data_IF_928767398632
#
_entry.id   IF_928767398632
#
_cell.length_a   1.000
_cell.length_b   1.000
_cell.length_c   1.000
_cell.angle_alpha   90.00
_cell.angle_beta   90.00
_cell.angle_gamma   90.00
#
_symmetry.space_group_name_H-M   'P 1'
#
loop_
_entity.id
_entity.type
_entity.pdbx_description
1 polymer ?
#
# COMPACT_ATOMS: atom_id res chain seq x y z
N UNK A 1 -10.90 12.50 20.41
CA UNK A 1 -11.43 11.37 19.80
C UNK A 1 -11.66 11.35 18.83
N UNK A 2 -10.83 10.04 17.85
CA UNK A 2 -10.19 10.04 16.68
C UNK A 2 -11.37 9.12 15.91
N UNK A 3 -12.16 10.14 15.26
CA UNK A 3 -13.71 9.35 14.85
C UNK A 3 -13.75 9.78 12.83
N UNK A 4 -14.02 8.94 12.51
CA UNK A 4 -14.34 9.18 11.05
C UNK A 4 -16.10 9.02 11.23
N UNK A 5 -16.56 10.02 9.82
CA UNK A 5 -17.96 9.81 9.86
C UNK A 5 -18.30 9.42 8.67
N UNK A 6 -17.34 9.44 7.41
CA UNK A 6 -17.83 9.53 5.96
C UNK A 6 -16.85 8.56 5.57
N UNK A 7 -16.60 7.93 4.52
CA UNK A 7 -15.57 7.12 3.17
C UNK A 7 -16.01 7.47 2.47
N UNK A 8 -15.29 7.87 1.08
CA UNK A 8 -15.89 8.04 -0.12
C UNK A 8 -15.20 7.05 -1.25
N UNK A 9 -13.62 7.22 -0.94
CA UNK A 9 -13.26 5.95 -1.88
C UNK A 9 -12.09 5.30 -1.35
N UNK A 10 -11.66 4.46 -1.35
CA UNK A 10 -11.06 3.46 -0.52
C UNK A 10 -10.49 2.07 -1.25
N UNK A 11 -9.63 1.01 -0.41
CA UNK A 11 -8.91 -0.10 -0.90
C UNK A 11 -9.24 -0.71 -0.05
N UNK A 12 -9.36 -2.06 -0.38
CA UNK A 12 -9.48 -3.16 0.62
C UNK A 12 -7.99 -4.13 0.54
N UNK A 13 -7.06 -4.37 1.48
CA UNK A 13 -5.46 -5.00 1.11
C UNK A 13 -6.11 -6.47 1.74
N UNK A 14 -6.41 -7.49 0.50
CA UNK A 14 -6.85 -8.71 1.29
C UNK A 14 -5.85 -9.49 1.19
N UNK A 15 -3.86 -9.14 1.41
CA UNK A 15 -3.17 -10.14 1.97
C UNK A 15 -1.84 -9.20 1.78
N UNK A 16 -0.85 -9.66 2.29
CA UNK A 16 0.77 -8.50 1.99
C UNK A 16 1.46 -9.28 1.60
N UNK A 17 1.64 -10.84 1.28
CA UNK A 17 2.16 -11.69 0.56
C UNK A 17 2.09 -11.06 -1.27
N UNK A 18 3.17 -10.92 -1.22
CA UNK A 18 3.65 -10.55 -2.48
C UNK A 18 4.70 -11.39 -3.51
N UNK A 19 4.92 -11.64 -4.43
CA UNK A 19 5.56 -12.41 -5.59
C UNK A 19 6.95 -11.35 -4.96
N UNK A 20 7.20 -10.02 -5.19
CA UNK A 20 8.04 -9.12 -5.91
C UNK A 20 7.87 -8.17 -4.69
N UNK A 21 9.36 -7.63 -4.19
CA UNK A 21 9.75 -6.61 -3.04
C UNK A 21 10.20 -5.26 -3.78
N UNK A 22 9.02 -4.22 -5.02
CA UNK A 22 9.13 -3.33 -5.16
C UNK A 22 9.61 -2.56 -4.58
N UNK A 23 10.65 -1.65 -4.95
CA UNK A 23 11.29 -0.66 -4.35
C UNK A 23 10.33 0.34 -4.27
N UNK A 24 9.35 0.80 -5.13
CA UNK A 24 8.37 2.05 -4.51
C UNK A 24 7.18 1.24 -3.47
N UNK A 25 6.84 0.16 -2.95
CA UNK A 25 5.76 -0.19 -2.54
C UNK A 25 5.57 0.41 -0.98
N UNK A 26 4.33 0.71 -0.83
CA UNK A 26 3.57 1.39 -0.10
C UNK A 26 3.43 0.55 1.04
N UNK A 27 3.16 -0.48 1.26
CA UNK A 27 2.54 -1.29 2.15
C UNK A 27 3.74 -2.45 2.64
N UNK A 28 5.04 -2.14 1.92
CA UNK A 28 5.96 -3.30 2.39
C UNK A 28 5.79 -4.77 1.45
N UNK A 29 4.82 -4.78 1.27
CA UNK A 29 4.45 -6.21 0.66
C UNK A 29 5.75 -7.09 -0.12
N UNK A 30 5.73 -8.11 0.00
CA UNK A 30 6.83 -9.09 0.48
C UNK A 30 6.56 -10.59 -0.02
N UNK A 31 7.09 -11.28 -0.39
CA UNK A 31 7.44 -13.25 -0.09
C UNK A 31 7.90 -13.35 0.99
N UNK A 32 8.07 -12.43 1.97
CA UNK A 32 8.56 -13.28 3.53
C UNK A 32 7.28 -12.78 3.83
N UNK A 33 6.14 -12.38 3.75
CA UNK A 33 4.55 -12.32 4.19
C UNK A 33 4.63 -13.63 5.00
N UNK A 34 3.87 -13.50 5.96
CA UNK A 34 3.03 -14.64 6.05
C UNK A 34 1.96 -14.68 5.00
N UNK A 35 1.59 -16.04 4.72
CA UNK A 35 0.64 -16.45 3.54
C UNK A 35 -0.81 -16.44 4.20
N UNK A 36 -1.07 -15.60 4.76
CA UNK A 36 -2.55 -14.89 5.13
C UNK A 36 -3.19 -14.23 4.49
N UNK A 37 -4.45 -14.39 4.68
CA UNK A 37 -5.94 -13.53 3.31
C UNK A 37 -6.97 -13.66 4.38
N UNK A 38 -7.57 -12.12 3.64
CA UNK A 38 -8.64 -12.05 4.50
C UNK A 38 -9.63 -12.90 4.21
N UNK A 39 -10.51 -13.06 5.69
CA UNK A 39 -11.75 -13.89 5.97
C UNK A 39 -13.03 -13.43 5.21
N UNK A 40 -14.47 -14.57 4.62
CA UNK A 40 -15.28 -13.90 4.91
C UNK A 40 -15.51 -12.82 5.68
N UNK A 41 -15.66 -13.42 7.06
CA UNK A 41 -16.16 -12.69 8.37
C UNK A 41 -15.45 -11.43 8.04
N UNK A 42 -14.52 -11.19 8.07
CA UNK A 42 -13.22 -10.10 8.31
C UNK A 42 -14.09 -8.83 7.34
N UNK A 43 -14.14 -9.60 5.99
CA UNK A 43 -14.80 -9.07 4.78
C UNK A 43 -16.07 -7.85 5.14
N UNK A 44 -17.07 -9.06 5.64
CA UNK A 44 -18.38 -9.17 5.55
C UNK A 44 -18.47 -8.24 6.56
N UNK A 45 -17.65 -7.84 8.09
CA UNK A 45 -18.12 -7.08 8.91
C UNK A 45 -17.19 -5.44 8.40
N UNK A 46 -16.10 -5.59 7.63
CA UNK A 46 -15.53 -4.46 6.86
C UNK A 46 -16.20 -3.38 5.78
N UNK A 47 -16.97 -4.42 5.10
CA UNK A 47 -18.04 -3.79 3.76
C UNK A 47 -19.54 -3.16 5.05
N UNK A 48 -19.73 -3.93 5.75
CA UNK A 48 -21.11 -3.42 6.15
C UNK A 48 -20.81 -2.33 7.30
N UNK A 49 -19.33 -2.23 7.29
CA UNK A 49 -19.08 -0.74 7.88
C UNK A 49 -19.12 0.08 6.86
N UNK A 50 -18.39 -0.02 6.03
CA UNK A 50 -17.95 0.88 5.02
C UNK A 50 -19.29 0.92 4.41
N UNK A 51 -20.17 0.49 3.98
CA UNK A 51 -21.68 0.70 3.57
C UNK A 51 -22.52 1.68 4.82
N UNK A 52 -21.99 1.91 5.93
CA UNK A 52 -22.73 2.45 6.77
C UNK A 52 -22.03 4.00 6.75
N UNK A 53 -20.99 3.86 6.75
CA UNK A 53 -20.15 5.45 6.34
C UNK A 53 -20.41 5.88 5.17
N UNK A 54 -20.75 5.12 4.05
CA UNK A 54 -21.28 5.98 2.81
C UNK A 54 -20.92 5.31 1.74
N UNK A 55 -19.55 4.94 2.10
CA UNK A 55 -18.69 4.29 0.83
C UNK A 55 -19.36 2.90 0.24
N UNK A 56 -19.63 3.17 -0.73
CA UNK A 56 -20.48 2.05 -1.87
C UNK A 56 -20.06 1.04 -2.99
N UNK A 57 -18.42 2.00 -3.44
CA UNK A 57 -17.38 0.77 -4.03
C UNK A 57 -16.08 0.75 -3.57
N UNK A 58 -15.18 0.23 -3.76
CA UNK A 58 -13.42 0.19 -3.62
C UNK A 58 -13.13 -0.63 -4.05
N UNK A 59 -11.91 -0.73 -4.51
CA UNK A 59 -10.74 -1.06 -5.38
C UNK A 59 -10.15 -2.11 -4.36
N UNK A 60 -10.21 -3.57 -5.06
CA UNK A 60 -9.15 -4.70 -4.08
C UNK A 60 -7.70 -4.60 -4.69
N UNK A 61 -6.44 -4.27 -3.07
CA UNK A 61 -5.33 -4.71 -3.56
C UNK A 61 -4.51 -5.49 -2.71
N UNK A 62 -3.63 -5.21 -2.43
CA UNK A 62 -2.41 -5.56 -0.98
C UNK A 62 -1.67 -7.00 -1.63
N UNK A 63 -0.50 -7.50 -1.12
CA UNK A 63 0.56 -8.05 -2.14
C UNK A 63 0.23 -7.89 -2.57
N UNK A 64 0.36 -9.14 -3.22
CA UNK A 64 -0.54 -9.89 -4.65
C UNK A 64 -1.63 -10.43 -4.51
N UNK A 65 -2.80 -9.69 -4.61
CA UNK A 65 -4.32 -10.48 -4.62
C UNK A 65 -4.62 -11.63 -5.37
N UNK A 66 -4.01 -12.08 -6.64
CA UNK A 66 -4.27 -13.20 -7.20
C UNK A 66 -2.89 -14.23 -7.30
N UNK A 67 -1.99 -14.28 -6.33
CA UNK A 67 -1.10 -15.26 -5.86
C UNK A 67 -2.68 -16.50 -5.40
N UNK A 68 -3.27 -15.93 -5.07
CA UNK A 68 -4.47 -17.31 -4.35
C UNK A 68 -5.99 -16.62 -4.99
N UNK A 69 -6.28 -16.96 -6.35
CA UNK A 69 -7.09 -16.80 -7.38
C UNK A 69 -8.99 -17.18 -6.50
N UNK A 70 -8.68 -18.79 -5.70
CA UNK A 70 -9.74 -19.44 -4.95
C UNK A 70 -10.32 -18.28 -3.57
N UNK A 71 -9.51 -17.49 -3.13
CA UNK A 71 -9.55 -16.75 -2.03
C UNK A 71 -10.13 -15.58 -2.72
N UNK A 72 -9.87 -14.76 -3.43
CA UNK A 72 -10.36 -13.76 -3.78
C UNK A 72 -12.01 -13.75 -3.58
N UNK A 73 -12.53 -14.90 -4.32
CA UNK A 73 -13.75 -15.48 -4.59
C UNK A 73 -14.47 -14.75 -3.49
N UNK A 74 -14.35 -15.29 -2.15
CA UNK A 74 -14.74 -15.54 -1.14
C UNK A 74 -15.31 -14.10 -0.51
N UNK A 75 -13.82 -12.92 -0.79
CA UNK A 75 -14.27 -11.28 -0.73
C UNK A 75 -15.28 -10.82 -1.54
N UNK A 76 -15.31 -11.63 -2.37
CA UNK A 76 -16.27 -10.88 -3.71
C UNK A 76 -17.53 -11.24 -3.37
N UNK A 77 -17.99 -12.00 -3.17
CA UNK A 77 -19.38 -12.90 -2.42
C UNK A 77 -19.47 -11.74 -1.36
N UNK A 78 -18.46 -11.92 -0.26
CA UNK A 78 -18.63 -10.91 0.61
C UNK A 78 -19.36 -9.32 0.28
N UNK A 79 -18.47 -8.91 -0.43
CA UNK A 79 -18.94 -7.19 -1.54
C UNK A 79 -20.44 -7.75 -1.78
N UNK A 80 -20.70 -8.53 -2.82
CA UNK A 80 -21.83 -8.16 -3.68
C UNK A 80 -23.16 -9.06 -2.39
N UNK A 81 -23.09 -9.74 -0.86
CA UNK A 81 -23.46 -9.74 -0.26
C UNK A 81 -23.59 -8.64 0.57
N UNK A 82 -22.95 -7.46 0.63
CA UNK A 82 -23.35 -6.14 1.50
C UNK A 82 -23.52 -5.43 0.54
N UNK A 83 -23.48 -5.36 -0.51
CA UNK A 83 -24.07 -4.13 -1.61
C UNK A 83 -22.75 -3.26 -2.14
N UNK A 84 -21.61 -3.67 -2.19
CA UNK A 84 -20.37 -3.33 -2.06
C UNK A 84 -20.04 -3.43 -3.56
N UNK A 85 -19.81 -2.50 -4.88
CA UNK A 85 -19.14 -2.60 -5.89
C UNK A 85 -17.52 -2.50 -5.72
N UNK A 86 -17.29 -3.23 -6.47
CA UNK A 86 -15.84 -3.54 -6.68
C UNK A 86 -14.76 -2.44 -7.97
N UNK A 87 -14.50 -1.65 -7.77
CA UNK A 87 -14.52 -0.93 -9.19
C UNK A 87 -13.09 -1.85 -10.00
N UNK A 88 -12.28 -2.02 -9.74
CA UNK A 88 -10.93 -2.78 -10.09
C UNK A 88 -10.41 -3.73 -8.81
N UNK A 89 -9.88 -5.24 -9.47
CA UNK A 89 -8.28 -5.24 -8.61
C UNK A 89 -7.27 -4.90 -9.47
N UNK A 90 -6.21 -4.84 -8.37
CA UNK A 90 -4.75 -4.50 -8.48
C UNK A 90 -4.30 -6.14 -8.64
N UNK A 91 -3.37 -5.79 -9.86
CA UNK A 91 -2.83 -6.94 -10.14
C UNK A 91 -1.09 -6.48 -10.67
N UNK A 92 0.53 -7.37 -10.20
CA UNK A 92 1.34 -6.93 -10.81
C UNK A 92 1.12 -8.27 -11.84
N UNK A 93 0.38 -9.05 -12.11
CA UNK A 93 0.29 -10.11 -13.32
C UNK A 93 1.77 -11.87 -12.85
N UNK A 94 2.17 -11.86 -11.65
CA UNK A 94 3.03 -12.34 -11.75
C UNK A 94 2.68 -13.62 -11.82
N UNK A 95 1.02 -13.97 -11.52
CA UNK A 95 0.36 -15.47 -11.17
C UNK A 95 0.05 -15.80 -12.31
N UNK A 96 -0.18 -14.93 -13.53
CA UNK A 96 0.25 -15.53 -15.07
C UNK A 96 1.05 -16.48 -15.32
N UNK A 97 0.66 -17.87 -15.92
CA UNK A 97 1.41 -18.69 -16.12
C UNK A 97 0.92 -19.07 -17.51
N UNK A 98 -0.09 -19.29 -18.07
CA UNK A 98 -0.71 -19.54 -19.66
C UNK A 98 -2.08 -19.01 -19.48
N UNK A 99 -2.20 -19.00 -21.00
CA UNK A 99 -3.73 -18.07 -21.40
C UNK A 99 -4.69 -19.14 -21.10
N UNK A 100 -4.66 -20.24 -21.08
CA UNK A 100 -5.96 -21.50 -20.51
C UNK A 100 -5.95 -20.82 -18.98
N UNK A 101 -5.48 -20.91 -18.22
CA UNK A 101 -5.02 -20.91 -16.80
C UNK A 101 -5.85 -19.40 -16.20
N UNK A 102 -5.65 -18.02 -17.26
CA UNK A 102 -5.79 -17.12 -17.10
C UNK A 102 -7.66 -16.88 -17.80
N UNK A 103 -7.76 -17.13 -18.51
CA UNK A 103 -8.72 -16.92 -19.01
C UNK A 103 -10.11 -17.70 -17.74
N UNK A 104 -9.65 -19.08 -17.35
CA UNK A 104 -10.29 -19.69 -16.43
C UNK A 104 -10.78 -18.25 -15.46
N UNK A 105 -9.25 -18.12 -14.20
CA UNK A 105 -9.66 -17.35 -13.24
C UNK A 105 -9.92 -15.82 -13.62
N UNK A 106 -10.07 -15.60 -14.75
CA UNK A 106 -10.61 -14.41 -15.23
C UNK A 106 -12.27 -14.14 -15.21
N UNK A 107 -12.61 -15.57 -15.99
CA UNK A 107 -14.00 -15.93 -16.11
C UNK A 107 -14.46 -15.75 -14.92
N UNK A 108 -13.84 -16.40 -13.85
CA UNK A 108 -14.35 -16.75 -12.40
C UNK A 108 -14.48 -14.83 -11.84
N UNK A 109 -13.61 -14.70 -11.94
CA UNK A 109 -13.35 -12.76 -11.33
C UNK A 109 -14.82 -12.46 -12.24
N UNK A 110 -15.19 -12.74 -13.45
CA UNK A 110 -16.47 -11.41 -13.91
C UNK A 110 -17.41 -12.71 -13.41
N UNK A 111 -17.44 -13.39 -13.10
CA UNK A 111 -18.84 -14.41 -12.47
C UNK A 111 -19.46 -14.01 -11.00
N UNK A 112 -18.01 -13.80 -10.32
CA UNK A 112 -18.07 -12.77 -9.14
C UNK A 112 -18.72 -11.35 -9.05
N UNK A 113 -18.86 -10.33 -10.59
CA UNK A 113 -18.97 -8.94 -10.73
C UNK A 113 -17.96 -7.94 -10.81
N UNK A 114 -16.62 -8.84 -10.70
CA UNK A 114 -15.33 -8.02 -11.45
C UNK A 114 -15.58 -7.84 -12.61
N UNK A 115 -15.29 -6.75 -13.54
CA UNK A 115 -14.93 -5.94 -14.54
C UNK A 115 -13.84 -5.20 -14.73
N UNK A 116 -13.09 -4.68 -14.38
CA UNK A 116 -11.65 -4.02 -14.33
C UNK A 116 -10.27 -4.85 -13.61
N UNK A 117 -9.51 -4.77 -14.38
CA UNK A 117 -8.24 -5.45 -13.87
C UNK A 117 -7.51 -4.04 -14.03
N UNK A 118 -6.92 -3.68 -12.90
CA UNK A 118 -5.93 -2.52 -12.87
C UNK A 118 -4.51 -3.40 -12.72
N UNK A 119 -3.96 -2.63 -14.20
CA UNK A 119 -2.10 -3.71 -13.81
C UNK A 119 -1.47 -3.14 -14.15
N UNK A 120 -0.18 -3.06 -13.23
CA UNK A 120 0.77 -2.40 -13.11
C UNK A 120 2.00 -2.66 -13.95
N UNK A 121 2.17 -1.26 -14.98
CA UNK A 121 3.34 -1.51 -15.60
C UNK A 121 4.19 -0.22 -15.60
N UNK A 122 5.21 -0.81 -14.46
CA UNK A 122 6.30 0.25 -14.64
C UNK A 122 7.96 -0.23 -14.24
N UNK A 123 8.78 -0.02 -14.21
CA UNK A 123 9.92 -0.49 -14.01
C UNK A 123 10.01 -0.97 -12.94
N UNK A 124 9.58 -1.10 -11.89
CA UNK A 124 9.87 -1.94 -10.37
C UNK A 124 9.06 -3.05 -10.08
N UNK A 125 8.12 -2.96 -10.70
CA UNK A 125 7.59 -4.29 -11.27
C UNK A 125 8.23 -5.20 -12.17
N UNK A 126 8.66 -4.55 -13.12
CA UNK A 126 9.43 -5.47 -14.24
C UNK A 126 10.87 -6.11 -13.86
N UNK A 127 11.79 -5.15 -12.40
CA UNK A 127 12.12 -6.28 -11.94
C UNK A 127 12.48 -7.34 -11.41
N UNK A 128 10.85 -8.17 -10.90
CA UNK A 128 10.47 -9.10 -10.90
C UNK A 128 9.59 -9.75 -11.82
N UNK A 129 9.21 -8.93 -13.20
CA UNK A 129 8.14 -9.56 -13.82
C UNK A 129 8.32 -9.31 -15.17
N UNK A 130 8.60 -10.63 -15.95
CA UNK A 130 8.53 -10.01 -17.06
C UNK A 130 7.73 -9.45 -17.81
N UNK A 131 7.94 -8.66 -18.88
CA UNK A 131 6.60 -7.85 -19.48
C UNK A 131 6.15 -8.73 -20.44
N UNK A 132 6.34 -9.61 -20.71
CA UNK A 132 5.63 -10.84 -21.32
C UNK A 132 4.64 -11.00 -20.91
N UNK A 133 4.44 -11.55 -19.00
CA UNK A 133 3.16 -11.81 -18.72
C UNK A 133 2.03 -10.34 -18.74
N UNK A 134 2.66 -9.49 -18.32
CA UNK A 134 1.64 -8.85 -18.98
C UNK A 134 1.17 -8.19 -19.46
N UNK A 135 1.78 -8.24 -20.95
CA UNK A 135 1.18 -8.09 -22.37
C UNK A 135 -0.17 -9.31 -22.88
N UNK A 136 0.43 -10.55 -22.14
CA UNK A 136 -0.39 -11.69 -22.31
C UNK A 136 -1.64 -12.12 -20.93
N UNK A 137 -1.60 -11.09 -20.35
CA UNK A 137 -2.79 -10.66 -19.25
C UNK A 137 -3.44 -9.77 -19.61
N UNK A 138 -3.22 -8.91 -20.41
CA UNK A 138 -4.30 -7.71 -21.43
C UNK A 138 -4.88 -8.25 -22.53
N UNK A 139 -4.04 -9.37 -23.13
CA UNK A 139 -4.51 -10.07 -23.80
C UNK A 139 -5.79 -11.09 -23.50
N UNK A 140 -5.22 -12.09 -22.30
CA UNK A 140 -6.39 -12.86 -21.98
C UNK A 140 -7.34 -12.04 -21.19
N UNK A 141 -7.44 -10.90 -20.96
CA UNK A 141 -8.62 -9.97 -20.32
C UNK A 141 -9.37 -9.31 -21.59
N UNK A 142 -8.91 -9.20 -22.67
CA UNK A 142 -10.10 -8.77 -23.85
C UNK A 142 -10.05 -9.91 -24.48
N UNK A 143 -9.72 -10.97 -24.39
CA UNK A 143 -10.78 -12.64 -24.59
C UNK A 143 -11.98 -12.77 -23.54
N UNK A 144 -11.56 -12.43 -22.43
CA UNK A 144 -12.86 -12.97 -21.53
C UNK A 144 -13.72 -11.39 -21.10
N UNK A 145 -13.55 -10.06 -22.10
CA UNK A 145 -13.94 -9.12 -21.96
C UNK A 145 -14.20 -8.80 -20.61
N UNK A 146 -13.07 -8.09 -20.06
CA UNK A 146 -12.25 -7.82 -18.93
C UNK A 146 -12.13 -6.04 -19.32
N UNK A 147 -12.54 -5.13 -18.39
CA UNK A 147 -11.88 -4.00 -18.87
C UNK A 147 -10.30 -4.17 -18.39
N UNK A 148 -8.98 -3.43 -18.71
CA UNK A 148 -7.93 -3.06 -18.50
C UNK A 148 -7.73 -1.54 -18.31
N UNK A 149 -7.41 -1.58 -16.91
CA UNK A 149 -6.76 -0.11 -16.37
C UNK A 149 -5.27 -0.50 -16.41
N UNK A 150 -4.73 0.17 -17.10
CA UNK A 150 -3.40 -0.14 -17.96
C UNK A 150 -2.43 1.58 -16.37
N UNK A 151 -2.23 0.67 -15.41
CA UNK A 151 -1.30 1.69 -14.40
C UNK A 151 0.11 2.23 -14.96
N UNK A 152 0.17 3.26 -15.28
CA UNK A 152 1.31 4.13 -15.75
C UNK A 152 1.86 3.77 -16.94
N UNK A 153 0.65 3.33 -17.50
CA UNK A 153 0.75 3.43 -19.62
C UNK A 153 2.09 4.33 -20.29
N UNK A 154 2.61 5.73 -19.63
CA UNK A 154 3.50 6.10 -19.81
C UNK A 154 4.71 5.03 -19.90
N UNK A 155 5.12 4.61 -19.41
CA UNK A 155 6.18 3.29 -19.37
C UNK A 155 6.06 2.05 -19.98
N UNK A 156 4.46 1.81 -20.79
CA UNK A 156 5.25 0.69 -21.69
C UNK A 156 5.71 1.01 -22.76
N UNK A 157 5.87 1.74 -23.64
CA UNK A 157 7.45 2.34 -24.54
C UNK A 157 8.66 1.62 -24.13
N UNK A 158 9.32 2.27 -22.98
CA UNK A 158 10.20 2.09 -22.25
C UNK A 158 10.44 0.55 -21.49
N UNK A 159 9.86 -0.31 -21.34
CA UNK A 159 9.75 -1.46 -21.18
C UNK A 159 9.84 -2.26 -22.09
N UNK A 160 9.01 -2.05 -23.39
CA UNK A 160 9.11 -2.74 -24.29
C UNK A 160 10.08 -2.66 -25.18
N UNK A 161 11.59 -1.77 -24.99
CA UNK A 161 12.61 -2.07 -25.60
C UNK A 161 13.68 -2.99 -25.05
N UNK A 162 13.07 -3.75 -23.29
CA UNK A 162 13.86 -4.23 -23.45
C UNK A 162 13.44 -5.95 -24.05
N UNK A 163 14.20 -7.05 -23.11
CA UNK A 163 14.06 -8.45 -24.03
C UNK A 163 12.43 -8.63 -22.51
N UNK A 164 11.52 -8.75 -23.22
CA UNK A 164 9.69 -9.32 -22.81
C UNK A 164 10.04 -10.02 -22.05
N UNK A 165 10.90 -11.50 -22.55
CA UNK A 165 10.67 -12.68 -21.60
C UNK A 165 11.87 -12.96 -20.12
N UNK A 166 12.47 -11.67 -19.89
CA UNK A 166 13.05 -11.92 -18.82
C UNK A 166 12.98 -10.53 -17.76
N UNK A 167 13.32 -10.76 -16.53
CA UNK A 167 13.18 -9.20 -15.75
C UNK A 167 14.27 -8.44 -15.40
N UNK A 168 14.31 -6.77 -15.29
CA UNK A 168 14.60 -6.03 -15.80
C UNK A 168 15.14 -5.37 -14.45
N UNK A 169 16.93 -5.41 -13.89
CA UNK A 169 17.54 -4.84 -12.51
C UNK A 169 17.39 -3.24 -13.60
N UNK A 170 17.26 -2.11 -12.51
CA UNK A 170 17.49 -0.69 -12.58
C UNK A 170 19.04 -0.47 -13.09
N UNK A 171 20.06 -1.25 -12.79
CA UNK A 171 21.12 -0.84 -13.38
C UNK A 171 20.96 -1.48 -14.99
N UNK A 172 20.39 -2.30 -15.88
CA UNK A 172 19.94 -2.18 -17.31
C UNK A 172 18.93 -0.53 -17.62
N UNK A 173 17.82 -0.57 -17.28
CA UNK A 173 17.14 0.87 -17.08
C UNK A 173 18.62 1.64 -17.04
N UNK A 174 19.38 1.98 -16.26
CA UNK A 174 20.25 3.18 -15.87
C UNK A 174 21.46 3.14 -17.21
N UNK A 175 21.67 1.90 -17.43
CA UNK A 175 22.48 1.78 -18.84
C UNK A 175 21.78 2.24 -20.51
N UNK A 176 20.69 2.39 -20.17
CA UNK A 176 19.67 2.23 -21.63
C UNK A 176 19.41 3.48 -21.49
N UNK A 177 18.39 4.61 -20.21
CA UNK A 177 17.91 5.65 -20.14
C UNK A 177 18.86 6.59 -19.96
N UNK A 178 19.89 6.21 -19.15
CA UNK A 178 20.77 6.90 -18.16
C UNK A 178 20.79 7.08 -16.77
N UNK A 179 22.51 7.21 -16.30
CA UNK A 179 22.79 7.43 -14.76
C UNK A 179 21.51 8.21 -14.07
N UNK A 180 21.08 8.72 -14.37
CA UNK A 180 19.93 9.93 -13.51
C UNK A 180 18.30 9.22 -13.78
N UNK A 181 18.46 8.07 -14.30
CA UNK A 181 16.79 7.54 -13.93
C UNK A 181 16.46 7.36 -13.21
N UNK A 182 16.96 6.37 -12.24
CA UNK A 182 16.22 6.28 -10.98
C UNK A 182 15.53 7.14 -10.03
N UNK A 183 16.52 8.99 -10.40
CA UNK A 183 16.01 10.12 -9.35
C UNK A 183 15.38 10.84 -10.41
N UNK A 184 15.01 10.63 -11.57
CA UNK A 184 13.75 10.96 -12.30
C UNK A 184 12.65 10.36 -11.96
N UNK A 185 12.25 9.21 -11.91
CA UNK A 185 10.97 8.11 -11.88
C UNK A 185 10.09 9.01 -10.72
N UNK A 186 10.71 9.47 -9.96
CA UNK A 186 9.14 10.25 -8.42
C UNK A 186 8.61 11.06 -9.31
N UNK A 187 9.25 12.08 -10.15
CA UNK A 187 8.39 13.30 -10.86
C UNK A 187 7.84 12.28 -12.36
N UNK A 188 8.41 11.34 -12.68
CA UNK A 188 7.63 10.58 -13.86
C UNK A 188 6.50 9.85 -13.60
N UNK A 189 6.29 9.04 -12.52
CA UNK A 189 5.73 8.27 -11.66
C UNK A 189 4.61 8.89 -11.13
N UNK A 190 4.78 10.25 -10.48
CA UNK A 190 4.38 11.07 -9.45
C UNK A 190 4.55 10.33 -8.24
N UNK A 191 5.11 9.87 -7.70
CA UNK A 191 5.49 8.62 -6.47
C UNK A 191 5.21 9.80 -5.38
N UNK A 192 4.57 9.08 -4.32
CA UNK A 192 4.85 9.37 -3.08
C UNK A 192 5.54 8.64 -2.15
N UNK A 193 6.76 9.70 -1.41
CA UNK A 193 7.68 9.39 -0.73
C UNK A 193 7.07 8.36 0.91
N UNK A 194 6.77 6.97 0.11
CA UNK A 194 6.54 6.55 1.89
C UNK A 194 6.51 4.66 1.15
N UNK A 195 6.63 4.47 2.16
CA UNK A 195 7.20 2.74 2.34
C UNK A 195 8.45 2.65 1.76
N UNK A 196 8.58 1.57 0.93
CA UNK A 196 9.58 1.27 0.64
C UNK A 196 10.18 2.48 -0.66
N UNK A 197 9.21 3.31 -1.24
CA UNK A 197 9.73 4.78 -2.17
C UNK A 197 10.47 5.28 -1.36
N UNK A 198 9.97 5.74 0.06
CA UNK A 198 11.24 6.68 0.96
C UNK A 198 12.39 5.62 1.07
N UNK A 199 12.63 4.85 1.23
CA UNK A 199 13.93 4.32 1.92
C UNK A 199 14.87 4.44 0.00
N UNK A 200 13.95 4.19 -0.72
CA UNK A 200 14.96 4.07 -1.61
C UNK A 200 15.16 5.49 -2.01
N UNK A 201 14.55 6.66 -2.11
CA UNK A 201 14.60 7.74 -2.56
C UNK A 201 15.67 8.70 -1.09
N UNK A 202 15.37 8.45 -0.15
CA UNK A 202 16.39 8.98 1.06
C UNK A 202 17.50 9.48 1.09
N UNK A 203 18.11 8.48 0.14
CA UNK A 203 19.84 9.26 0.18
C UNK A 203 19.91 10.24 -0.83
N UNK A 204 18.80 10.58 -1.54
CA UNK A 204 18.85 11.76 -2.82
C UNK A 204 18.39 12.94 -2.04
N UNK A 205 17.35 12.71 -0.88
CA UNK A 205 16.30 13.77 -0.65
C UNK A 205 17.19 14.83 0.44
N UNK A 206 16.84 15.87 0.44
CA UNK A 206 17.64 17.10 1.31
C UNK A 206 17.50 16.59 2.71
N UNK A 207 18.33 16.61 3.39
CA UNK A 207 18.64 16.91 4.58
C UNK A 207 18.44 18.08 5.36
N UNK A 208 17.32 17.86 6.76
CA UNK A 208 17.34 18.65 7.47
C UNK A 208 18.07 18.68 9.24
N UNK A 209 18.21 19.64 9.50
CA UNK A 209 18.25 19.53 11.05
C UNK A 209 17.11 19.31 12.05
N UNK A 210 17.33 18.45 13.24
CA UNK A 210 16.27 17.77 13.96
C UNK A 210 15.66 19.03 14.19
N UNK A 211 16.48 19.87 15.00
CA UNK A 211 15.88 21.55 15.91
C UNK A 211 15.15 21.91 14.59
N UNK A 212 15.27 22.08 13.17
CA UNK A 212 14.58 22.49 12.30
C UNK A 212 12.76 22.00 12.18
N UNK A 213 13.24 20.61 11.90
CA UNK A 213 11.66 20.15 12.00
C UNK A 213 11.15 20.35 13.28
N UNK A 214 11.70 20.37 14.45
CA UNK A 214 10.74 20.43 15.74
C UNK A 214 10.25 21.63 15.97
N UNK A 215 10.87 22.80 14.89
CA UNK A 215 10.16 24.13 15.14
C UNK A 215 9.05 24.22 14.03
N UNK A 216 9.15 23.41 12.87
CA UNK A 216 8.24 23.77 11.77
C UNK A 216 7.14 22.47 11.83
N UNK A 217 7.30 22.16 12.84
CA UNK A 217 6.41 20.81 12.95
C UNK A 217 4.67 21.77 13.16
N UNK A 218 4.03 21.00 12.65
CA UNK A 218 2.39 20.85 13.05
C UNK A 218 1.53 19.80 13.08
N UNK A 219 0.46 19.72 13.28
CA UNK A 219 -0.49 18.74 12.93
C UNK A 219 -0.28 18.29 11.75
N UNK A 220 -0.36 16.49 11.93
CA UNK A 220 0.19 15.86 10.71
C UNK A 220 -1.70 15.88 9.93
N UNK A 221 -1.39 16.40 8.76
CA UNK A 221 -2.88 16.13 7.90
C UNK A 221 -2.75 14.97 6.81
N UNK A 222 -2.03 14.54 6.71
CA UNK A 222 -1.91 12.83 6.11
C UNK A 222 -2.61 11.89 6.70
N UNK A 223 -3.26 12.09 8.03
CA UNK A 223 -3.93 11.22 8.27
C UNK A 223 -5.22 10.45 8.40
N UNK A 224 -6.23 11.86 7.80
CA UNK A 224 -7.41 11.89 7.99
C UNK A 224 -8.15 10.71 7.09
N UNK A 225 -7.18 10.43 5.79
CA UNK A 225 -7.96 9.63 4.72
C UNK A 225 -8.84 9.62 3.82
N UNK A 226 -9.92 11.05 4.54
CA UNK A 226 -11.07 11.13 3.75
C UNK A 226 -11.31 11.07 2.18
N UNK A 227 -10.21 11.28 1.98
CA UNK A 227 -10.51 11.26 0.07
C UNK A 227 -9.79 9.69 -0.37
N UNK A 228 -9.22 8.81 0.21
CA UNK A 228 -8.89 7.75 0.06
C UNK A 228 -8.36 7.18 0.98
N UNK A 229 -9.29 5.84 1.72
CA UNK A 229 -8.55 5.01 2.57
C UNK A 229 -7.85 3.92 1.85
N UNK A 230 -7.43 2.70 2.98
CA UNK A 230 -7.65 1.09 2.90
C UNK A 230 -7.89 0.86 4.36
N UNK A 231 -8.08 -0.59 3.94
CA UNK A 231 -8.58 -1.25 5.23
C UNK A 231 -7.78 -2.61 4.90
N UNK A 232 -7.30 -3.01 5.57
CA UNK A 232 -6.32 -4.56 5.72
C UNK A 232 -7.30 -5.66 6.21
N UNK A 233 -6.21 -6.74 5.81
CA UNK A 233 -7.01 -8.33 5.77
C UNK A 233 -7.42 -8.15 7.52
N UNK A 234 -6.95 -7.56 8.65
CA UNK A 234 -6.95 -7.44 9.64
C UNK A 234 -8.24 -6.84 10.28
N UNK A 235 -9.06 -5.98 9.74
CA UNK A 235 -10.08 -5.01 9.75
C UNK A 235 -9.54 -3.56 10.31
N UNK A 236 -8.05 -3.04 9.98
CA UNK A 236 -7.39 -1.64 10.34
C UNK A 236 -7.99 -0.96 9.28
N UNK A 237 -8.34 0.25 9.56
CA UNK A 237 -7.92 1.62 8.88
C UNK A 237 -6.35 1.86 8.49
N UNK A 238 -6.30 2.16 7.38
CA UNK A 238 -4.49 2.65 7.08
C UNK A 238 -5.30 3.99 6.41
N UNK A 239 -4.13 4.84 6.88
CA UNK A 239 -4.22 6.50 6.51
C UNK A 239 -3.26 6.05 5.13
N UNK A 240 -3.87 6.16 4.17
CA UNK A 240 -3.62 6.23 2.62
C UNK A 240 -1.87 6.93 2.61
N UNK A 241 -1.38 8.23 3.28
CA UNK A 241 0.08 8.69 3.25
C UNK A 241 1.13 7.66 4.38
N UNK A 242 0.51 7.56 5.39
CA UNK A 242 1.27 6.64 6.63
C UNK A 242 0.90 5.03 6.42
N UNK A 243 1.38 4.57 6.04
CA UNK A 243 1.29 2.96 6.11
C UNK A 243 2.47 2.57 7.39
N UNK A 244 1.93 1.40 8.05
CA UNK A 244 2.43 1.00 9.32
C UNK A 244 1.38 1.80 10.39
N UNK A 245 1.06 3.12 10.40
CA UNK A 245 0.03 3.14 10.62
C UNK A 245 -1.58 2.71 10.64
N UNK A 246 -2.44 2.22 12.19
CA UNK A 246 -3.42 1.58 11.89
C UNK A 246 -4.26 2.09 12.99
N UNK A 247 -5.50 2.20 12.73
CA UNK A 247 -6.37 1.73 14.02
C UNK A 247 -7.49 0.76 13.56
N UNK A 248 -8.34 0.04 14.66
CA UNK A 248 -9.40 -0.90 14.13
C UNK A 248 -10.46 0.34 13.15
N UNK A 249 -11.10 -0.31 12.07
CA UNK A 249 -12.24 0.32 11.43
C UNK A 249 -13.31 0.72 12.42
N UNK A 250 -13.62 -0.24 13.14
CA UNK A 250 -14.90 -0.37 13.88
C UNK A 250 -14.71 0.68 15.07
N UNK A 251 -13.52 0.78 15.96
CA UNK A 251 -13.43 1.68 16.72
C UNK A 251 -12.85 2.59 16.19
N UNK A 252 -12.70 2.88 15.20
CA UNK A 252 -12.82 4.63 14.26
C UNK A 252 -13.89 5.23 14.22
N UNK A 253 -15.17 4.06 13.82
CA UNK A 253 -16.33 5.02 14.00
C UNK A 253 -16.91 5.23 14.95
N UNK A 254 -16.84 4.28 16.14
CA UNK A 254 -17.38 4.65 17.48
C UNK A 254 -16.88 5.43 18.15
N UNK A 255 -15.62 5.96 17.68
CA UNK A 255 -14.72 7.30 18.23
C UNK A 255 -13.65 6.37 19.29
N UNK A 256 -12.50 5.73 18.59
CA UNK A 256 -11.54 5.67 19.13
C UNK A 256 -10.90 6.24 20.11
N UNK A 257 -10.36 5.75 21.52
CA UNK A 257 -9.46 6.28 22.47
C UNK A 257 -8.26 6.85 22.61
N UNK A 258 -8.39 7.79 21.99
CA UNK A 258 -7.02 8.75 22.31
C UNK A 258 -5.91 8.12 23.37
N UNK A 259 -6.04 7.71 24.15
CA UNK A 259 -5.19 7.19 25.41
C UNK A 259 -5.10 5.45 25.24
N UNK A 260 -5.67 4.65 23.99
CA UNK A 260 -5.01 3.75 23.30
C UNK A 260 -4.00 3.62 22.42
N UNK A 261 -4.28 4.76 21.65
CA UNK A 261 -3.83 5.46 20.30
C UNK A 261 -3.04 6.49 20.04
N UNK A 262 -2.10 6.42 21.27
CA UNK A 262 -1.30 7.99 21.72
C UNK A 262 -0.52 8.26 20.16
N UNK A 263 0.34 7.07 19.97
CA UNK A 263 1.32 7.96 18.30
C UNK A 263 0.46 8.26 17.39
N UNK A 264 -1.01 7.55 17.10
CA UNK A 264 -1.73 8.05 16.31
C UNK A 264 -2.24 9.78 16.73
N UNK A 265 -2.48 9.67 17.57
CA UNK A 265 -3.39 10.90 18.40
C UNK A 265 -1.99 12.02 18.14
N UNK A 266 -1.16 11.99 19.04
CA UNK A 266 0.09 12.56 18.86
C UNK A 266 0.37 13.19 17.54
N UNK A 267 0.74 12.31 16.74
CA UNK A 267 1.33 12.77 15.43
C UNK A 267 -0.30 13.81 14.94
N UNK A 268 -1.59 13.31 14.73
CA UNK A 268 -2.89 14.14 14.38
C UNK A 268 -2.46 15.52 15.19
N UNK A 269 -2.56 15.55 16.26
CA UNK A 269 -2.49 17.11 16.91
C UNK A 269 -1.38 17.79 17.17
N UNK A 270 -0.01 17.30 17.33
CA UNK A 270 0.35 17.74 17.16
C UNK A 270 2.10 17.54 16.34
N UNK A 271 1.72 16.84 15.65
CA UNK A 271 2.57 16.32 13.94
C UNK A 271 3.80 15.38 14.91
N UNK A 272 4.90 15.10 14.03
CA UNK A 272 6.03 14.48 14.22
C UNK A 272 6.66 14.92 15.66
N UNK A 273 6.90 16.52 16.59
CA UNK A 273 7.02 17.15 16.92
C UNK A 273 6.36 16.43 18.61
N UNK A 274 5.18 16.31 18.28
CA UNK A 274 4.23 16.05 19.88
C UNK A 274 4.56 14.17 19.39
N UNK A 275 4.85 13.59 18.27
CA UNK A 275 5.42 11.86 18.35
C UNK A 275 6.99 12.02 18.98
N UNK A 276 7.67 13.10 18.84
CA UNK A 276 9.48 12.83 18.69
C UNK A 276 9.25 13.26 20.92
N UNK A 277 8.58 14.26 20.98
CA UNK A 277 8.52 14.39 22.76
C UNK A 277 8.35 13.36 23.41
N UNK A 278 7.03 12.56 22.76
CA UNK A 278 6.69 11.10 23.71
C UNK A 278 7.76 10.08 23.47
N UNK A 279 8.12 10.40 22.41
CA UNK A 279 9.35 9.26 22.39
C UNK A 279 10.69 9.05 23.02
N UNK A 280 11.11 10.42 23.01
CA UNK A 280 12.06 10.54 23.68
C UNK A 280 11.98 10.96 25.68
N UNK A 281 11.17 11.16 25.98
CA UNK A 281 10.29 11.38 27.24
C UNK A 281 10.30 9.42 27.86
N UNK A 282 9.66 8.88 27.11
CA UNK A 282 8.81 7.48 27.24
C UNK A 282 9.73 6.50 26.93
N UNK A 283 10.43 6.65 25.70
CA UNK A 283 10.76 5.34 24.92
C UNK A 283 11.83 5.55 24.78
N UNK A 284 13.33 6.46 25.26
CA UNK A 284 14.68 6.68 25.26
C UNK A 284 14.78 6.45 23.68
N UNK A 285 14.14 7.33 22.41
CA UNK A 285 14.63 7.69 21.49
C UNK A 285 15.54 9.25 21.91
N UNK A 286 16.31 8.44 20.85
CA UNK A 286 17.65 9.44 20.61
C UNK A 286 17.53 10.46 19.44
N UNK A 287 17.25 11.43 18.79
CA UNK A 287 17.41 11.57 17.54
C UNK A 287 18.48 12.14 16.90
N UNK A 288 18.86 11.56 15.30
CA UNK A 288 19.71 11.55 14.77
C UNK A 288 20.30 13.51 15.13
N UNK A 289 21.10 14.24 14.14
CA UNK A 289 21.62 15.69 13.77
C UNK A 289 20.45 15.75 12.38
N UNK A 290 20.45 14.99 11.54
CA UNK A 290 19.65 15.50 10.89
C UNK A 290 18.64 14.06 10.61
N UNK A 291 17.99 14.56 9.51
CA UNK A 291 16.87 13.73 8.48
C UNK A 291 16.30 14.41 7.45
N UNK A 292 15.65 13.44 6.68
CA UNK A 292 14.99 13.27 5.37
C UNK A 292 13.85 14.12 5.59
N UNK A 293 13.40 15.37 6.12
CA UNK A 293 12.47 15.47 6.33
C UNK A 293 11.51 15.32 7.71
N UNK A 294 10.14 15.47 8.12
CA UNK A 294 9.72 15.04 9.19
C UNK A 294 8.88 13.98 9.03
N UNK A 295 8.69 13.58 7.88
CA UNK A 295 8.20 11.99 7.47
C UNK A 295 9.35 10.75 7.59
N UNK A 296 10.61 11.36 7.96
CA UNK A 296 11.67 10.88 7.84
C UNK A 296 12.02 10.11 9.34
N UNK A 297 12.01 11.35 10.03
CA UNK A 297 11.64 11.53 11.40
C UNK A 297 10.24 10.68 12.16
N UNK A 298 9.32 10.83 11.55
CA UNK A 298 8.23 10.20 11.99
C UNK A 298 8.72 8.57 11.87
N UNK A 299 8.92 8.19 10.39
CA UNK A 299 9.29 6.40 10.67
C UNK A 299 10.81 6.45 11.38
N UNK A 300 11.45 6.62 11.14
CA UNK A 300 12.66 6.69 12.33
C UNK A 300 12.06 6.31 13.38
N UNK A 301 11.46 7.33 13.97
CA UNK A 301 10.80 7.09 15.33
C UNK A 301 9.58 5.74 15.45
N UNK A 302 8.56 5.62 14.62
CA UNK A 302 7.94 4.53 14.39
C UNK A 302 8.77 3.16 14.63
N UNK A 303 9.90 3.12 13.99
CA UNK A 303 10.84 1.86 13.52
C UNK A 303 11.56 1.55 15.13
N UNK A 304 12.14 2.69 15.39
CA UNK A 304 12.47 2.40 17.04
C UNK A 304 11.74 1.59 18.07
N UNK A 305 10.16 2.37 17.83
CA UNK A 305 9.51 1.80 18.99
C UNK A 305 9.37 0.24 18.59
N UNK A 306 8.41 -0.47 17.18
CA UNK A 306 8.51 -1.42 16.61
C UNK A 306 9.71 -2.20 16.10
N UNK A 307 10.74 -2.41 16.33
CA UNK A 307 11.73 -3.07 16.15
C UNK A 307 12.89 -2.85 17.12
N UNK A 308 13.46 -1.90 17.73
CA UNK A 308 14.42 -1.04 18.31
C UNK A 308 14.00 -1.20 19.73
N UNK A 309 12.65 -1.26 20.25
CA UNK A 309 11.86 -1.62 21.91
C UNK A 309 11.38 -3.08 21.25
N UNK A 310 10.96 -3.43 20.12
CA UNK A 310 10.05 -4.42 20.41
C UNK A 310 8.67 -4.33 20.92
N UNK A 311 8.05 -3.26 20.73
CA UNK A 311 7.07 -2.84 21.27
C UNK A 311 5.49 -3.23 20.53
N UNK A 312 4.38 -3.67 21.47
CA UNK A 312 3.33 -4.16 20.39
C UNK A 312 2.13 -3.20 20.95
N UNK A 313 2.65 -2.23 20.14
CA UNK A 313 1.58 -0.86 20.15
C UNK A 313 0.18 -1.22 18.56
N UNK A 314 -0.66 -0.53 19.50
CA UNK A 314 -1.83 -0.98 18.53
C UNK A 314 -2.31 -0.11 17.40
N UNK A 315 -1.31 0.96 17.54
CA UNK A 315 -1.62 1.82 16.28
C UNK A 315 -0.52 1.92 15.38
N UNK A 316 0.78 1.07 15.62
CA UNK A 316 1.91 0.71 15.18
C UNK A 316 1.99 -0.78 14.34
N UNK A 317 0.81 -0.53 13.89
CA UNK A 317 0.10 -1.80 12.72
C UNK A 317 0.25 -2.17 11.28
N UNK A 318 0.37 -3.18 10.47
CA UNK A 318 0.68 -4.25 10.69
C UNK A 318 2.81 -4.18 11.25
N UNK A 319 2.97 -5.23 12.32
CA UNK A 319 4.49 -4.83 12.60
C UNK A 319 5.39 -5.49 10.93
N UNK A 320 4.86 -5.91 10.32
CA UNK A 320 5.58 -6.40 8.81
C UNK A 320 5.26 -5.18 8.19
N UNK A 321 4.94 -4.43 8.52
CA UNK A 321 4.92 -3.12 7.24
C UNK A 321 6.82 -2.64 8.04
N UNK A 322 7.33 -2.55 9.35
CA UNK A 322 8.40 -2.34 9.58
C UNK A 322 9.35 -3.43 9.24
N UNK A 323 9.07 -4.40 9.48
CA UNK A 323 9.84 -5.53 9.21
C UNK A 323 10.52 -5.84 7.51
N UNK A 324 9.39 -5.48 6.78
CA UNK A 324 9.75 -5.87 5.03
C UNK A 324 10.10 -4.61 4.55
N UNK A 325 10.10 -3.43 5.05
CA UNK A 325 10.97 -2.43 4.65
C UNK A 325 12.17 -3.05 3.78
#
# INVERSE_FOLDING_TARGET
>A
MLKVEFLVAGGIITNYKCSSKCRHCSYSSSPKWPDDYMTPDVADEIFSILKRLGCSSVHIGGGEPLLKPDRILDILDSAAKNGMDIEYIETNASWYRDEASAVNILAELKRHGVHTLLISIDPFHNEYIPFRKVKDLVRACSKVGLNVFPWQMEFWDEIDMLDENTTHSFDEYTKLFGKDYLLRLPAKYGLNMKGRAFVTYKPYMRMQPFEQIMREAGPCRLLSGLYHFHVDLYGNFIPQSCPGLAVPLKELVDGADTDKYRIFYNLDSAGVAGLAGLAMKEYRYIPKAEYAGKCDLCYDIRNHLVLGLGLDLPDLKPDGHYRYV
#
